data_IF_233584581725
#
_entry.id   IF_233584581725
#
_cell.length_a   1.000
_cell.length_b   1.000
_cell.length_c   1.000
_cell.angle_alpha   90.00
_cell.angle_beta   90.00
_cell.angle_gamma   90.00
#
_symmetry.space_group_name_H-M   'P 1'
#
loop_
_entity.id
_entity.type
_entity.pdbx_description
1 polymer ?
#
# COMPACT_ATOMS: atom_id res chain seq x y z
N UNK A 1 26.80 -8.18 -2.69
CA UNK A 1 25.25 -8.13 -3.21
C UNK A 1 23.71 -8.08 -2.07
N UNK A 2 24.09 -7.76 -1.24
CA UNK A 2 23.01 -7.16 -0.24
C UNK A 2 22.36 -5.86 -0.41
N UNK A 3 23.25 -4.96 -0.81
CA UNK A 3 23.72 -3.77 -0.83
C UNK A 3 22.59 -3.61 -2.48
N UNK A 4 23.00 -4.38 -3.55
CA UNK A 4 22.23 -4.20 -4.62
C UNK A 4 20.70 -4.65 -4.14
N UNK A 5 20.52 -5.22 -3.60
CA UNK A 5 18.48 -5.82 -3.02
C UNK A 5 17.85 -4.87 -2.25
N UNK A 6 19.07 -4.13 -1.33
CA UNK A 6 18.43 -3.40 -0.65
C UNK A 6 18.01 -2.08 -1.38
N UNK A 7 18.42 -1.75 -2.46
CA UNK A 7 18.12 -0.38 -3.34
C UNK A 7 17.36 -1.08 -3.91
N UNK A 8 16.92 -2.28 -4.59
CA UNK A 8 16.01 -2.60 -5.81
C UNK A 8 15.02 -2.85 -4.67
N UNK A 9 15.05 -3.22 -3.59
CA UNK A 9 13.43 -3.35 -2.82
C UNK A 9 12.87 -2.32 -2.26
N UNK A 10 14.03 -0.91 -2.34
CA UNK A 10 13.44 0.91 -2.08
C UNK A 10 13.02 0.97 -2.99
N UNK A 11 13.48 0.57 -4.13
CA UNK A 11 12.83 1.31 -5.05
C UNK A 11 11.34 0.80 -5.90
N UNK A 12 11.11 -0.28 -5.54
CA UNK A 12 10.05 -1.70 -6.21
C UNK A 12 8.99 -0.81 -4.84
N UNK A 13 9.13 -0.36 -3.43
CA UNK A 13 8.29 0.18 -2.25
C UNK A 13 8.08 1.25 -3.00
N UNK A 14 8.59 2.35 -3.75
CA UNK A 14 8.34 3.51 -4.24
C UNK A 14 7.92 3.56 -5.48
N UNK A 15 8.39 2.66 -6.04
CA UNK A 15 7.22 2.59 -7.66
C UNK A 15 5.77 2.19 -7.10
N UNK A 16 5.20 0.97 -6.52
CA UNK A 16 4.30 0.87 -6.03
C UNK A 16 3.21 1.97 -5.43
N UNK A 17 3.73 2.87 -4.72
CA UNK A 17 3.66 4.11 -4.14
C UNK A 17 3.17 5.08 -5.53
N UNK A 18 4.17 5.10 -6.08
CA UNK A 18 3.48 6.09 -7.50
C UNK A 18 2.83 5.63 -8.60
N UNK A 19 2.83 3.86 -8.95
CA UNK A 19 1.45 3.23 -9.33
C UNK A 19 0.17 3.78 -8.64
N UNK A 20 0.32 3.82 -7.08
CA UNK A 20 -0.81 4.04 -6.89
C UNK A 20 -1.34 5.66 -6.97
N UNK A 21 -0.19 6.42 -7.16
CA UNK A 21 -0.91 7.94 -7.28
C UNK A 21 -1.40 7.52 -9.04
N UNK A 22 -0.46 7.57 -9.69
CA UNK A 22 -0.90 7.34 -11.72
C UNK A 22 -2.31 6.70 -11.66
N UNK A 23 -2.58 5.40 -10.96
CA UNK A 23 -4.07 5.08 -11.20
C UNK A 23 -4.59 5.37 -10.70
N UNK A 24 -4.97 6.34 -9.22
CA UNK A 24 -5.57 6.95 -8.93
C UNK A 24 -6.16 8.51 -9.39
N UNK A 25 -4.73 9.15 -9.73
CA UNK A 25 -4.96 10.14 -10.58
C UNK A 25 -5.54 10.02 -12.14
N UNK A 26 -5.21 8.63 -12.99
CA UNK A 26 -5.99 8.16 -14.04
C UNK A 26 -7.64 7.76 -13.88
N UNK A 27 -7.97 7.27 -12.62
CA UNK A 27 -8.94 7.29 -12.60
C UNK A 27 -10.18 8.59 -12.10
N UNK A 28 -9.97 9.41 -11.22
CA UNK A 28 -10.03 10.44 -11.33
C UNK A 28 -10.51 11.57 -11.98
N UNK A 29 -9.35 11.42 -13.59
CA UNK A 29 -9.93 12.26 -14.66
C UNK A 29 -10.80 11.42 -15.62
N UNK A 30 -10.82 10.17 -15.97
CA UNK A 30 -11.52 8.87 -16.17
C UNK A 30 -13.04 9.34 -15.90
N UNK A 31 -13.14 9.79 -14.16
CA UNK A 31 -14.32 10.15 -13.60
C UNK A 31 -15.11 11.39 -14.61
N UNK A 32 -14.09 12.13 -14.78
CA UNK A 32 -14.19 14.19 -14.68
C UNK A 32 -14.28 13.93 -16.78
N UNK A 33 -13.57 12.92 -17.07
CA UNK A 33 -13.79 13.46 -18.65
C UNK A 33 -14.51 11.61 -19.52
N UNK A 34 -14.92 11.83 -20.44
CA UNK A 34 -15.54 10.69 -21.32
C UNK A 34 -14.27 10.61 -22.16
N UNK A 35 -13.05 9.46 -21.43
CA UNK A 35 -11.87 9.02 -22.62
C UNK A 35 -12.45 7.81 -23.82
N UNK A 36 -13.79 6.92 -23.29
CA UNK A 36 -14.00 6.27 -24.47
C UNK A 36 -13.50 6.17 -25.43
N UNK A 37 -14.20 7.51 -25.82
CA UNK A 37 -14.67 8.11 -27.59
C UNK A 37 -12.56 7.88 -28.18
N UNK A 38 -11.86 8.23 -27.37
CA UNK A 38 -10.46 8.54 -28.39
C UNK A 38 -9.66 7.22 -28.08
N UNK A 39 -10.02 6.12 -27.96
CA UNK A 39 -9.89 4.74 -27.56
C UNK A 39 -9.12 4.01 -28.58
N UNK A 40 -8.59 3.73 -29.30
CA UNK A 40 -8.22 2.71 -30.39
C UNK A 40 -7.21 1.46 -30.08
N UNK A 41 -7.29 0.66 -31.21
CA UNK A 41 -6.22 -0.38 -30.98
C UNK A 41 -4.81 0.22 -30.72
N UNK A 42 -4.16 -0.42 -29.82
CA UNK A 42 -3.16 -0.11 -29.76
C UNK A 42 -1.73 -1.60 -29.63
N UNK A 43 -0.91 -1.00 -30.26
CA UNK A 43 0.18 -2.19 -30.12
C UNK A 43 1.41 -1.95 -29.23
N UNK A 44 1.73 -2.72 -28.26
CA UNK A 44 2.48 -2.76 -27.34
C UNK A 44 3.75 -3.72 -27.66
N UNK A 45 4.70 -3.31 -28.44
CA UNK A 45 6.08 -4.42 -28.30
C UNK A 45 6.57 -5.02 -27.45
N UNK A 46 6.30 -6.37 -27.91
CA UNK A 46 7.11 -7.43 -26.86
C UNK A 46 8.40 -8.01 -27.14
N UNK A 47 8.64 -7.60 -28.40
CA UNK A 47 10.00 -8.09 -28.73
C UNK A 47 10.29 -7.79 -30.06
N UNK A 48 11.39 -7.68 -30.82
CA UNK A 48 11.58 -7.33 -32.31
C UNK A 48 10.63 -7.69 -33.25
N UNK A 49 10.44 -8.48 -33.50
CA UNK A 49 8.79 -8.89 -33.88
C UNK A 49 7.22 -9.24 -33.23
N UNK A 50 7.42 -9.19 -32.15
CA UNK A 50 6.28 -9.67 -31.70
C UNK A 50 5.79 -8.01 -30.72
N UNK A 51 4.19 -8.28 -30.93
CA UNK A 51 3.38 -7.47 -29.92
C UNK A 51 2.15 -7.87 -29.42
N UNK A 52 1.79 -7.54 -28.73
CA UNK A 52 0.51 -7.58 -27.70
C UNK A 52 0.03 -6.73 -28.26
N UNK A 53 -1.58 -7.03 -28.62
CA UNK A 53 -2.66 -5.59 -28.82
C UNK A 53 -2.88 -5.48 -27.86
N UNK A 54 -3.90 -4.09 -26.99
CA UNK A 54 -4.41 -3.83 -26.85
C UNK A 54 -5.84 -3.12 -27.25
N UNK A 55 -7.14 -4.29 -27.03
CA UNK A 55 -8.12 -4.22 -27.73
C UNK A 55 -8.61 -3.08 -27.49
N UNK A 56 -9.32 -1.89 -28.39
CA UNK A 56 -9.65 -0.35 -27.76
C UNK A 56 -11.51 -1.17 -27.45
N UNK A 57 -11.88 -2.04 -27.88
CA UNK A 57 -13.21 -2.68 -27.96
C UNK A 57 -13.58 -3.08 -26.27
N UNK A 58 -12.09 -3.51 -25.51
CA UNK A 58 -12.09 -4.32 -24.38
C UNK A 58 -12.27 -3.25 -23.46
N UNK A 59 -11.26 -1.82 -23.59
CA UNK A 59 -11.00 -0.81 -22.84
C UNK A 59 -12.44 0.14 -22.96
N UNK A 60 -12.70 -0.12 -24.01
CA UNK A 60 -14.47 1.43 -24.30
C UNK A 60 -14.75 1.37 -22.90
N UNK A 61 -15.89 -0.02 -22.98
CA UNK A 61 -17.11 -0.35 -21.82
C UNK A 61 -16.40 0.20 -20.66
N UNK A 62 -14.97 0.23 -20.12
CA UNK A 62 -14.75 0.34 -19.09
C UNK A 62 -14.01 1.76 -18.55
N UNK A 63 -14.41 2.11 -19.67
CA UNK A 63 -13.89 3.79 -19.45
C UNK A 63 -15.43 4.74 -19.24
N UNK A 64 -16.30 3.78 -20.18
CA UNK A 64 -17.96 4.80 -20.19
C UNK A 64 -18.01 4.49 -19.02
N UNK A 65 -18.31 2.59 -18.48
CA UNK A 65 -18.57 2.65 -17.13
C UNK A 65 -18.05 3.94 -16.43
N UNK A 66 -16.99 4.15 -15.77
CA UNK A 66 -16.47 4.89 -14.73
C UNK A 66 -16.53 5.97 -15.27
N UNK A 67 -16.74 6.59 -16.30
CA UNK A 67 -17.69 8.47 -16.47
C UNK A 67 -18.79 8.21 -16.26
N UNK A 68 -19.45 7.10 -16.92
CA UNK A 68 -21.15 7.05 -16.88
C UNK A 68 -21.75 7.06 -15.13
N UNK A 69 -20.53 6.51 -14.39
CA UNK A 69 -20.90 6.65 -12.68
C UNK A 69 -19.36 6.92 -11.78
N UNK A 70 -19.01 8.46 -11.87
CA UNK A 70 -18.26 9.14 -10.93
C UNK A 70 -18.74 8.74 -9.46
N UNK A 71 -19.57 8.43 -9.05
CA UNK A 71 -19.58 8.38 -7.33
C UNK A 71 -19.28 6.52 -6.92
N UNK A 72 -19.46 5.92 -7.84
CA UNK A 72 -19.34 4.45 -8.06
C UNK A 72 -17.74 4.01 -7.43
N UNK A 73 -17.59 2.91 -6.79
CA UNK A 73 -16.34 2.26 -6.94
C UNK A 73 -16.15 1.30 -8.01
N UNK A 74 -15.09 1.72 -9.13
CA UNK A 74 -15.29 1.35 -10.32
C UNK A 74 -13.84 -0.35 -9.85
N UNK A 75 -14.10 -1.21 -11.52
CA UNK A 75 -12.67 -2.56 -11.09
C UNK A 75 -11.62 -1.62 -10.98
N UNK A 76 -11.43 -0.53 -11.74
CA UNK A 76 -9.97 -0.12 -12.54
C UNK A 76 -9.44 0.41 -11.33
N UNK A 77 -9.98 1.21 -10.00
CA UNK A 77 -9.54 2.03 -9.16
C UNK A 77 -9.51 1.77 -7.98
N UNK A 78 -10.49 0.03 -8.07
CA UNK A 78 -10.25 -1.08 -6.82
C UNK A 78 -8.68 -1.48 -6.95
N UNK A 79 -8.87 -2.28 -8.49
CA UNK A 79 -7.68 -3.04 -8.64
C UNK A 79 -6.24 -2.01 -8.42
N UNK A 80 -5.94 -0.97 -8.75
CA UNK A 80 -5.09 -0.25 -8.78
C UNK A 80 -4.81 -0.32 -7.31
N UNK A 81 -5.91 0.33 -6.16
CA UNK A 81 -5.52 0.14 -4.71
C UNK A 81 -5.30 -1.15 -4.26
N UNK A 82 -5.76 -2.31 -4.65
CA UNK A 82 -5.27 -3.51 -4.00
C UNK A 82 -4.01 -4.04 -3.99
N UNK A 83 -3.68 -3.71 -5.51
CA UNK A 83 -2.80 -3.84 -6.01
C UNK A 83 -1.30 -3.25 -5.76
N UNK A 84 -1.67 -2.21 -5.73
CA UNK A 84 -0.41 -1.40 -4.72
C UNK A 84 0.09 -1.11 -3.32
N UNK A 85 -1.46 -1.42 -2.34
CA UNK A 85 -1.47 -1.79 -1.39
C UNK A 85 -0.42 -3.54 -0.78
N UNK A 86 -1.08 -4.12 -1.49
CA UNK A 86 -0.44 -5.81 -1.54
C UNK A 86 1.07 -5.19 -1.61
N UNK A 87 1.59 -4.56 -2.84
CA UNK A 87 2.94 -4.46 -3.26
C UNK A 87 4.01 -3.60 -2.10
N UNK A 88 3.53 -2.43 -1.91
CA UNK A 88 4.03 -1.68 -1.26
C UNK A 88 4.23 -2.58 0.12
N UNK A 89 3.05 -2.83 0.96
CA UNK A 89 3.31 -3.67 2.46
C UNK A 89 4.29 -4.91 2.80
N UNK A 90 4.06 -5.61 1.33
CA UNK A 90 5.09 -6.82 1.21
C UNK A 90 6.28 -6.47 1.36
N UNK A 91 6.38 -5.62 0.26
CA UNK A 91 7.83 -5.18 -0.09
C UNK A 91 8.48 -4.32 1.61
N UNK A 92 7.84 -3.53 2.03
CA UNK A 92 8.03 -2.79 3.24
C UNK A 92 8.23 -4.21 4.20
N UNK A 93 7.49 -5.49 4.27
CA UNK A 93 7.76 -6.18 4.97
C UNK A 93 9.24 -6.76 4.65
N UNK A 94 9.13 -7.31 3.82
CA UNK A 94 10.63 -8.06 2.85
C UNK A 94 11.72 -6.63 4.12
N UNK A 95 11.61 -5.46 3.77
CA UNK A 95 12.91 -4.83 4.16
C UNK A 95 12.99 -4.99 5.70
N UNK A 96 11.57 -4.63 6.43
CA UNK A 96 11.84 -5.38 7.68
C UNK A 96 12.81 -6.30 8.27
N UNK A 97 12.23 -7.83 7.51
CA UNK A 97 13.04 -8.83 7.52
C UNK A 97 14.72 -9.34 7.06
N UNK A 98 14.57 -8.60 5.97
CA UNK A 98 16.02 -9.09 5.99
C UNK A 98 17.25 -7.92 5.55
N UNK A 99 16.57 -6.32 5.94
CA UNK A 99 17.36 -5.67 6.20
C UNK A 99 17.66 -5.13 7.69
N UNK A 100 18.49 -5.42 8.52
CA UNK A 100 19.23 -4.82 9.72
C UNK A 100 19.31 -3.21 9.85
N UNK A 101 19.85 -2.50 8.57
CA UNK A 101 20.22 -1.39 8.69
C UNK A 101 18.56 -0.94 8.52
N UNK A 102 18.06 -0.95 7.72
CA UNK A 102 16.47 -0.18 7.29
C UNK A 102 15.96 -0.54 8.67
N UNK A 103 15.79 -1.98 9.48
CA UNK A 103 14.96 -2.34 10.79
C UNK A 103 15.14 -0.96 11.61
N UNK A 104 16.69 -1.21 11.93
CA UNK A 104 17.80 -0.50 12.75
C UNK A 104 17.16 1.25 12.74
N UNK A 105 17.43 1.69 11.61
CA UNK A 105 16.75 2.42 11.20
C UNK A 105 14.92 3.18 11.95
N UNK A 106 14.48 2.28 11.41
CA UNK A 106 12.86 2.59 11.49
C UNK A 106 12.89 2.30 13.10
N UNK A 107 13.70 1.75 13.86
CA UNK A 107 13.43 1.20 15.27
C UNK A 107 13.84 2.87 15.81
N UNK A 108 15.05 3.40 15.25
CA UNK A 108 15.64 4.56 16.04
C UNK A 108 14.19 5.84 15.44
N UNK A 109 13.68 6.07 14.29
CA UNK A 109 12.59 6.71 13.67
C UNK A 109 11.33 6.70 14.45
N UNK A 110 10.91 5.66 14.86
CA UNK A 110 9.36 5.48 15.39
C UNK A 110 9.70 5.14 17.05
N UNK A 111 10.98 4.77 17.49
CA UNK A 111 10.74 4.41 18.82
C UNK A 111 10.33 3.66 19.61
N UNK A 112 8.87 4.27 20.39
CA UNK A 112 7.61 3.40 21.33
C UNK A 112 7.03 2.76 20.09
N UNK A 113 6.42 4.05 19.06
CA UNK A 113 5.54 3.50 18.34
C UNK A 113 6.26 2.06 16.83
N UNK A 114 7.24 1.95 17.04
CA UNK A 114 7.85 0.83 16.33
C UNK A 114 7.20 -0.10 16.21
N UNK A 115 7.06 -1.06 17.22
CA UNK A 115 6.60 -2.60 17.49
C UNK A 115 5.34 -2.37 16.86
N UNK A 116 4.09 -1.70 17.70
CA UNK A 116 2.98 -1.27 16.83
C UNK A 116 3.10 -1.31 15.71
N UNK A 117 3.86 0.01 14.52
CA UNK A 117 3.79 -0.16 13.21
C UNK A 117 4.04 -0.97 12.48
N UNK A 118 4.96 -2.17 13.06
CA UNK A 118 5.67 -3.42 12.27
C UNK A 118 4.59 -4.50 12.17
N UNK A 119 3.82 -4.43 13.33
CA UNK A 119 2.83 -5.56 14.02
C UNK A 119 1.59 -5.16 12.73
N UNK A 120 1.39 -3.87 12.58
CA UNK A 120 0.52 -3.43 11.25
C UNK A 120 0.54 -3.55 10.09
N UNK A 121 2.04 -3.69 10.00
CA UNK A 121 2.56 -3.86 8.70
C UNK A 121 1.97 -5.81 8.01
N UNK A 122 2.76 -6.20 9.00
CA UNK A 122 2.55 -7.53 9.28
C UNK A 122 1.09 -8.18 9.21
N UNK A 123 0.06 -7.53 9.80
CA UNK A 123 -1.69 -8.35 9.64
C UNK A 123 -1.29 -7.62 7.97
N UNK A 124 -1.56 -6.45 7.92
CA UNK A 124 -1.90 -6.33 6.40
C UNK A 124 -1.13 -6.98 5.26
N UNK A 125 -0.03 -7.04 5.27
CA UNK A 125 0.84 -8.00 4.50
C UNK A 125 -0.19 -9.66 4.60
N UNK A 126 -0.39 -9.66 5.38
CA UNK A 126 -0.79 -11.60 5.41
C UNK A 126 -2.38 -11.21 4.56
N UNK A 127 -2.76 -10.65 5.53
CA UNK A 127 -4.37 -10.37 4.68
C UNK A 127 -4.37 -9.94 2.86
N UNK A 128 -3.92 -8.98 2.73
CA UNK A 128 -3.37 -8.95 0.93
C UNK A 128 -2.98 -9.81 0.08
N UNK A 129 -1.97 -10.86 0.73
CA UNK A 129 -1.34 -11.95 0.44
C UNK A 129 -2.17 -12.99 -0.41
N UNK A 130 -3.63 -13.26 0.49
CA UNK A 130 -4.06 -14.55 0.57
C UNK A 130 -5.91 -13.73 -0.08
N UNK A 131 -5.59 -12.55 -0.17
CA UNK A 131 -7.12 -12.01 -0.98
C UNK A 131 -6.96 -12.38 -2.89
N UNK A 132 -7.66 -13.18 -3.00
CA UNK A 132 -8.06 -13.07 -4.43
C UNK A 132 -9.22 -13.01 -5.04
N UNK A 133 -10.58 -12.52 -4.49
CA UNK A 133 -11.02 -12.23 -4.84
C UNK A 133 -11.79 -10.63 -4.85
N UNK A 134 -12.77 -10.10 -5.47
CA UNK A 134 -13.10 -8.91 -5.29
C UNK A 134 -13.77 -7.80 -3.98
N UNK A 135 -13.06 -8.48 -3.36
CA UNK A 135 -13.40 -8.34 -1.80
C UNK A 135 -12.52 -8.66 -1.16
N UNK A 136 -11.65 -7.98 -0.25
CA UNK A 136 -10.54 -8.27 0.85
C UNK A 136 -11.34 -8.51 2.14
N UNK A 137 -11.64 -9.88 2.50
CA UNK A 137 -11.94 -10.08 3.70
C UNK A 137 -10.73 -11.19 4.57
N UNK A 138 -10.77 -10.93 5.97
CA UNK A 138 -9.89 -11.55 6.90
C UNK A 138 -10.21 -13.36 6.79
N UNK A 139 -9.85 -14.01 6.66
CA UNK A 139 -9.63 -15.59 7.02
C UNK A 139 -9.18 -15.12 8.19
N UNK A 140 -9.60 -16.18 9.19
CA UNK A 140 -8.69 -16.60 10.54
C UNK A 140 -7.67 -16.90 10.64
N UNK A 141 -6.88 -17.64 9.57
CA UNK A 141 -5.42 -17.84 9.35
C UNK A 141 -4.77 -16.82 9.49
N UNK A 142 -5.51 -15.38 9.13
CA UNK A 142 -4.54 -14.20 8.62
C UNK A 142 -3.80 -13.93 9.54
N UNK A 143 -4.90 -13.88 10.68
CA UNK A 143 -4.36 -13.00 12.19
C UNK A 143 -4.61 -13.41 13.31
N UNK A 144 -4.93 -14.97 13.30
CA UNK A 144 -4.92 -15.97 14.92
C UNK A 144 -3.63 -16.08 14.79
N UNK A 145 -2.81 -16.47 14.29
CA UNK A 145 -1.36 -16.48 14.92
C UNK A 145 -1.03 -14.94 15.29
N UNK A 146 -0.83 -14.08 14.79
CA UNK A 146 -0.35 -12.87 15.06
C UNK A 146 -0.83 -12.30 16.02
N UNK A 147 -2.44 -12.46 16.08
CA UNK A 147 -3.44 -12.33 17.94
C UNK A 147 -2.30 -13.38 18.65
N UNK A 148 -1.93 -14.40 18.61
CA UNK A 148 -1.42 -14.93 19.76
C UNK A 148 -0.05 -14.70 20.28
N UNK A 149 0.76 -13.86 19.24
CA UNK A 149 1.59 -13.58 19.45
C UNK A 149 1.45 -12.61 20.10
N UNK A 150 0.83 -11.16 19.70
CA UNK A 150 0.25 -10.43 20.42
C UNK A 150 -0.47 -10.42 21.93
N UNK A 151 -1.12 -11.48 21.93
CA UNK A 151 -1.28 -11.88 23.50
C UNK A 151 -0.09 -12.21 24.65
N UNK A 152 0.93 -12.40 24.10
CA UNK A 152 2.21 -12.75 24.66
C UNK A 152 3.38 -11.88 25.03
N UNK A 153 3.64 -11.22 24.08
CA UNK A 153 4.47 -10.25 23.86
C UNK A 153 4.69 -8.68 23.84
N UNK A 154 3.30 -8.39 22.78
CA UNK A 154 2.79 -6.76 23.19
C UNK A 154 1.36 -6.63 23.48
N UNK A 155 0.25 -6.63 22.88
CA UNK A 155 -0.81 -6.23 23.14
C UNK A 155 -1.62 -5.96 21.94
N UNK A 156 -2.69 -6.80 22.24
CA UNK A 156 -3.93 -7.36 21.09
C UNK A 156 -4.50 -5.85 20.55
N UNK A 157 -4.42 -5.14 21.47
CA UNK A 157 -4.92 -3.99 21.25
C UNK A 157 -3.89 -2.45 21.04
N UNK A 158 -3.48 -2.61 19.01
CA UNK A 158 -2.81 -2.17 18.59
C UNK A 158 -3.26 -0.59 18.24
N UNK A 159 -2.75 0.95 18.82
CA UNK A 159 -2.67 2.01 18.91
C UNK A 159 -1.64 2.20 18.41
N UNK A 160 -1.45 2.80 16.53
CA UNK A 160 -0.23 3.36 16.09
C UNK A 160 -0.94 5.25 16.51
N UNK A 161 0.12 5.92 16.50
CA UNK A 161 -0.23 7.10 17.00
C UNK A 161 1.03 8.27 15.75
N UNK A 162 1.10 8.71 15.04
CA UNK A 162 2.16 9.13 14.14
C UNK A 162 1.61 10.73 13.64
N UNK A 163 2.29 11.22 13.97
CA UNK A 163 2.58 12.80 13.26
C UNK A 163 3.86 13.15 12.58
N UNK A 164 3.75 13.56 11.36
CA UNK A 164 4.90 14.00 10.47
C UNK A 164 6.02 14.55 11.33
N UNK A 165 5.11 16.10 11.96
CA UNK A 165 5.97 16.84 12.21
C UNK A 165 7.38 16.60 13.89
N UNK A 166 6.37 15.31 13.86
CA UNK A 166 6.97 14.60 15.63
C UNK A 166 8.19 13.91 15.03
N UNK A 167 8.46 13.02 13.48
CA UNK A 167 8.62 11.93 13.57
C UNK A 167 9.73 12.13 12.29
N UNK A 168 9.64 12.98 11.38
CA UNK A 168 10.36 13.41 10.73
C UNK A 168 10.47 15.14 9.91
N UNK A 169 11.66 15.54 11.31
CA UNK A 169 11.61 17.34 11.09
C UNK A 169 11.95 17.95 9.93
N UNK A 170 12.45 16.93 9.53
CA UNK A 170 13.31 17.29 8.34
C UNK A 170 12.24 17.63 6.77
N UNK A 171 10.73 17.10 6.89
CA UNK A 171 10.01 17.65 5.67
C UNK A 171 9.42 18.64 6.52
N UNK A 172 9.53 19.69 8.02
CA UNK A 172 8.69 20.41 7.60
C UNK A 172 7.32 20.80 7.93
N UNK A 173 6.43 19.66 8.07
CA UNK A 173 5.38 18.69 8.08
C UNK A 173 4.41 19.92 9.21
N UNK A 174 3.18 20.00 8.87
CA UNK A 174 2.09 20.35 9.47
C UNK A 174 2.11 19.43 10.81
N UNK A 175 2.07 20.18 12.30
CA UNK A 175 1.35 19.18 13.46
C UNK A 175 0.56 18.91 13.51
N UNK A 176 -0.26 19.14 12.54
CA UNK A 176 -2.13 18.27 12.45
C UNK A 176 -2.06 17.38 11.45
N UNK A 177 -1.07 16.91 10.44
CA UNK A 177 -0.57 15.97 9.32
C UNK A 177 -0.34 14.80 10.20
N UNK A 178 -1.15 13.63 10.31
CA UNK A 178 -0.49 12.85 11.00
C UNK A 178 -1.72 11.48 10.64
N UNK A 179 -1.47 10.52 11.42
CA UNK A 179 -2.80 9.07 11.23
C UNK A 179 -3.20 8.39 12.83
N UNK A 180 -4.13 8.39 12.97
CA UNK A 180 -4.14 6.95 14.14
C UNK A 180 -4.84 6.08 13.84
N UNK A 181 -4.51 4.81 13.92
CA UNK A 181 -5.09 3.53 13.38
C UNK A 181 -4.85 2.49 14.61
N UNK A 182 -6.24 2.41 14.43
CA UNK A 182 -6.54 0.94 16.07
C UNK A 182 -7.13 0.02 15.47
N UNK A 183 -6.50 -1.30 16.03
CA UNK A 183 -6.63 -2.78 15.45
C UNK A 183 -6.79 -3.71 17.01
N UNK A 184 -8.08 -3.62 16.89
CA UNK A 184 -8.20 -4.58 17.89
C UNK A 184 -8.31 -6.00 17.75
N UNK A 185 -7.18 -7.13 17.93
CA UNK A 185 -7.08 -8.36 17.67
C UNK A 185 -7.95 -9.33 18.39
N UNK A 186 -9.08 -8.91 19.10
CA UNK A 186 -9.75 -9.34 20.26
C UNK A 186 -11.22 -9.09 19.47
N UNK A 187 -11.37 -8.54 18.14
CA UNK A 187 -12.77 -7.90 17.59
C UNK A 187 -12.71 -8.49 16.13
N UNK A 188 -11.29 -8.94 15.46
CA UNK A 188 -11.13 -9.61 14.67
C UNK A 188 -12.12 -10.50 14.52
N UNK A 189 -12.92 -10.98 13.04
CA UNK A 189 -13.96 -11.81 12.63
C UNK A 189 -13.56 -12.39 11.04
N UNK A 190 -13.71 -13.64 11.19
CA UNK A 190 -13.59 -14.46 9.76
C UNK A 190 -15.07 -13.45 8.97
N UNK A 191 -14.38 -13.73 7.57
CA UNK A 191 -15.29 -13.05 6.49
C UNK A 191 -15.45 -11.58 6.50
N UNK A 192 -14.95 -10.18 7.63
CA UNK A 192 -15.22 -9.81 8.17
C UNK A 192 -14.38 -8.36 7.22
N UNK A 193 -14.84 -7.60 6.68
CA UNK A 193 -14.06 -6.74 5.67
C UNK A 193 -12.78 -6.24 5.96
N UNK A 194 -11.63 -5.80 5.33
CA UNK A 194 -10.33 -5.36 5.85
C UNK A 194 -10.72 -4.15 6.07
N UNK A 195 -11.51 -3.10 5.10
CA UNK A 195 -11.78 -1.75 4.91
C UNK A 195 -12.63 -1.96 6.48
N UNK A 196 -13.54 -1.93 7.06
CA UNK A 196 -14.48 -2.27 8.47
C UNK A 196 -13.04 -1.92 9.24
N UNK A 197 -11.72 -2.65 9.60
CA UNK A 197 -10.96 -2.72 10.30
C UNK A 197 -10.17 -1.56 10.35
N UNK A 198 -9.56 -1.36 9.15
CA UNK A 198 -8.76 -0.25 8.71
C UNK A 198 -9.12 0.44 7.43
N UNK A 199 -9.72 1.67 7.41
CA UNK A 199 -10.32 2.68 6.61
C UNK A 199 -9.25 2.56 5.57
N UNK A 200 -10.25 3.38 4.14
CA UNK A 200 -9.17 3.38 3.27
C UNK A 200 -8.28 4.59 3.13
N UNK A 201 -8.31 5.41 3.73
CA UNK A 201 -7.98 6.99 3.76
C UNK A 201 -6.89 5.91 5.14
N UNK A 202 -6.84 5.15 5.93
CA UNK A 202 -5.52 4.72 6.84
C UNK A 202 -4.62 4.20 5.88
N UNK A 203 -5.45 3.26 4.91
CA UNK A 203 -4.37 2.43 3.90
C UNK A 203 -3.54 3.61 3.47
N UNK A 204 -4.28 4.72 2.76
CA UNK A 204 -3.62 5.39 2.11
C UNK A 204 -2.40 6.24 2.94
N UNK A 205 -3.02 6.97 3.80
CA UNK A 205 -2.03 7.71 5.19
C UNK A 205 -1.02 6.99 5.18
N UNK A 206 -0.89 5.64 5.61
CA UNK A 206 0.14 4.64 5.58
C UNK A 206 1.20 4.31 4.76
N UNK A 207 0.23 4.06 3.23
CA UNK A 207 1.05 3.75 2.50
C UNK A 207 1.80 5.20 2.36
N UNK A 208 1.65 6.13 1.99
CA UNK A 208 2.83 7.45 2.22
C UNK A 208 3.52 7.94 3.40
N UNK A 209 3.40 7.47 4.83
CA UNK A 209 4.37 6.85 5.28
C UNK A 209 5.37 6.34 5.54
N UNK A 210 5.26 4.70 4.58
CA UNK A 210 6.14 3.69 3.89
C UNK A 210 6.99 4.51 3.10
N UNK A 211 6.42 5.08 2.17
CA UNK A 211 6.90 6.02 1.26
C UNK A 211 7.87 7.05 1.38
N UNK A 212 7.45 7.94 2.34
CA UNK A 212 8.31 8.75 3.08
C UNK A 212 9.50 8.22 3.65
N UNK A 213 9.31 7.41 4.84
CA UNK A 213 10.41 6.74 5.76
C UNK A 213 11.45 5.95 4.24
N UNK A 214 11.17 5.25 3.32
CA UNK A 214 11.98 4.91 2.52
C UNK A 214 12.37 6.33 1.82
N UNK A 215 11.97 7.17 1.16
CA UNK A 215 12.98 8.12 0.70
C UNK A 215 14.04 9.11 1.99
N UNK A 216 13.31 9.39 3.38
CA UNK A 216 14.29 9.85 4.20
C UNK A 216 15.51 8.41 4.40
N UNK A 217 15.23 7.56 4.38
CA UNK A 217 16.39 5.92 4.51
C UNK A 217 17.28 6.53 3.38
N UNK A 218 17.06 6.60 1.90
CA UNK A 218 17.48 6.35 0.46
C UNK A 218 18.33 7.89 1.02
N UNK A 219 18.04 8.75 1.39
CA UNK A 219 18.82 10.39 1.71
C UNK A 219 20.12 10.43 2.64
N UNK A 220 19.41 9.53 3.78
CA UNK A 220 20.31 9.13 4.87
C UNK A 220 21.57 8.57 4.64
N UNK A 221 21.32 7.68 3.75
CA UNK A 221 22.19 6.71 3.50
C UNK A 221 22.99 6.95 2.51
N UNK A 222 22.51 7.72 1.28
CA UNK A 222 22.94 8.53 0.16
C UNK A 222 23.13 7.15 -1.15
N UNK A 223 22.07 6.63 -0.75
CA UNK A 223 21.55 5.42 -2.04
C UNK A 223 21.28 6.05 -3.10
N UNK A 224 21.97 6.18 -4.21
CA UNK A 224 21.50 6.28 -5.42
C UNK A 224 20.56 5.70 -6.15
#
# INVERSE_FOLDING_TARGET
MQKAQLIQNIILLQSYYKFLYLGKYLEQEAKLKDFSKNVEDSKIATGDKSYFVIKGKMVKPLLENIYKNPDKKNLFGYLVEISAFRGLFSTFKELLDNEPVFERFLKQKLAKQYVVFEQIIKFLRNILSHSTTSHVNLKTDDFEKQKDYLKKYVDTLLDFKFVYADFFPEWKGSKDYGMRLYVDFKKLKDGQSLFDVISLHQLYMLSELCYNISEVFRMKYKLK
#
